data_IF_876071414790
#
_entry.id   IF_876071414790
#
_cell.length_a   1.000
_cell.length_b   1.000
_cell.length_c   1.000
_cell.angle_alpha   90.00
_cell.angle_beta   90.00
_cell.angle_gamma   90.00
#
_symmetry.space_group_name_H-M   'P 1'
#
loop_
_entity.id
_entity.type
_entity.pdbx_description
1 polymer ?
#
# COMPACT_ATOMS: atom_id res chain seq x y z
N UNK A 1 22.32 -65.99 7.03
CA UNK A 1 23.19 -64.89 8.51
C UNK A 1 22.55 -63.51 8.39
N UNK A 2 21.79 -63.56 9.75
CA UNK A 2 22.23 -63.22 11.25
C UNK A 2 23.02 -62.46 10.99
N UNK A 3 22.76 -60.94 11.86
CA UNK A 3 21.54 -60.84 13.31
C UNK A 3 22.13 -59.89 14.25
N UNK A 4 21.54 -58.83 14.36
CA UNK A 4 20.92 -58.46 15.42
C UNK A 4 22.12 -57.64 16.33
N UNK A 5 22.55 -56.40 16.10
CA UNK A 5 22.48 -55.41 18.00
C UNK A 5 21.75 -54.26 17.99
N UNK A 6 21.21 -54.62 19.26
CA UNK A 6 20.12 -53.00 20.19
C UNK A 6 20.89 -52.20 20.85
N UNK A 7 20.44 -51.35 20.86
CA UNK A 7 20.32 -50.31 21.90
C UNK A 7 19.54 -49.15 21.51
N UNK A 8 18.78 -48.80 22.60
CA UNK A 8 18.23 -48.74 24.32
C UNK A 8 18.16 -47.17 25.03
N UNK A 9 16.85 -46.98 24.85
CA UNK A 9 16.20 -46.17 25.81
C UNK A 9 16.70 -44.57 26.29
N UNK A 10 16.15 -43.76 26.96
CA UNK A 10 14.68 -43.33 26.84
C UNK A 10 13.77 -42.01 26.77
N UNK A 11 12.86 -41.85 27.15
CA UNK A 11 12.72 -40.73 27.94
C UNK A 11 11.48 -39.31 27.52
N UNK A 12 9.98 -39.36 27.04
CA UNK A 12 9.06 -38.08 27.80
C UNK A 12 8.90 -36.67 26.56
N UNK A 13 7.54 -36.93 26.18
CA UNK A 13 6.82 -35.83 26.59
C UNK A 13 5.66 -36.40 26.16
N UNK A 14 4.53 -36.26 27.01
CA UNK A 14 3.28 -36.58 27.21
C UNK A 14 2.15 -35.53 26.69
N UNK A 15 1.51 -35.97 25.36
CA UNK A 15 0.44 -35.10 24.85
C UNK A 15 -0.85 -35.33 25.28
N UNK A 16 -1.36 -34.91 26.83
CA UNK A 16 -2.51 -35.56 27.04
C UNK A 16 -3.55 -33.66 26.78
N UNK A 17 -4.45 -33.67 26.18
CA UNK A 17 -5.83 -33.48 26.07
C UNK A 17 -5.88 -32.04 26.57
N UNK A 18 -6.38 -31.38 25.31
CA UNK A 18 -7.64 -30.11 25.80
C UNK A 18 -8.45 -30.10 24.44
N UNK A 19 -9.41 -31.14 24.29
CA UNK A 19 -10.82 -30.77 24.61
C UNK A 19 -11.78 -29.75 23.50
N UNK A 20 -12.38 -30.69 22.76
CA UNK A 20 -14.17 -29.18 21.62
C UNK A 20 -14.16 -27.79 22.73
N UNK A 21 -13.87 -27.07 21.87
CA UNK A 21 -15.02 -25.98 22.30
C UNK A 21 -16.29 -26.39 21.68
N UNK A 22 -17.34 -27.00 22.02
CA UNK A 22 -18.81 -26.97 21.99
C UNK A 22 -19.68 -25.35 22.10
N UNK A 23 -20.37 -25.13 21.47
CA UNK A 23 -21.28 -23.88 21.24
C UNK A 23 -22.31 -24.22 22.46
N UNK A 24 -22.19 -23.63 23.46
CA UNK A 24 -23.33 -23.32 24.40
C UNK A 24 -23.80 -22.50 25.24
N UNK A 25 -24.76 -21.58 24.36
CA UNK A 25 -25.39 -20.25 25.06
C UNK A 25 -26.61 -20.58 25.33
N UNK A 26 -26.67 -20.60 27.12
CA UNK A 26 -27.87 -20.07 28.23
C UNK A 26 -27.74 -19.75 28.71
N UNK A 27 -28.74 -18.74 28.92
CA UNK A 27 -29.09 -17.86 30.31
C UNK A 27 -28.67 -17.53 31.43
N UNK A 28 -28.52 -16.19 31.82
CA UNK A 28 -29.01 -15.57 33.00
C UNK A 28 -28.76 -15.95 34.12
N UNK A 29 -27.82 -14.49 34.97
CA UNK A 29 -27.89 -14.40 36.18
C UNK A 29 -27.41 -13.28 36.75
N UNK A 30 -28.11 -12.12 37.32
CA UNK A 30 -27.43 -10.70 37.98
C UNK A 30 -26.38 -11.01 39.15
N UNK A 31 -25.61 -9.96 38.76
CA UNK A 31 -25.04 -9.54 39.90
C UNK A 31 -23.68 -8.66 39.51
N UNK A 32 -23.96 -6.89 39.96
CA UNK A 32 -22.95 -6.49 40.46
C UNK A 32 -21.65 -5.72 39.45
N UNK A 33 -21.56 -4.69 39.91
CA UNK A 33 -20.46 -3.32 38.77
C UNK A 33 -19.02 -3.89 38.98
N UNK A 34 -18.30 -4.29 38.11
CA UNK A 34 -17.17 -3.83 37.95
C UNK A 34 -16.63 -3.86 36.22
N UNK A 35 -16.50 -1.94 36.38
CA UNK A 35 -15.97 -1.41 34.97
C UNK A 35 -14.89 -2.33 34.76
N UNK A 36 -14.39 -3.33 34.12
CA UNK A 36 -13.83 -4.48 33.93
C UNK A 36 -13.76 -4.53 32.09
N UNK A 37 -13.24 -3.86 31.12
CA UNK A 37 -12.76 -4.42 30.13
C UNK A 37 -13.69 -5.01 29.17
N UNK A 38 -14.92 -4.09 28.64
CA UNK A 38 -15.08 -3.54 27.40
C UNK A 38 -13.90 -3.75 26.48
N UNK A 39 -13.07 -5.11 26.48
CA UNK A 39 -12.41 -5.43 25.44
C UNK A 39 -13.42 -5.51 24.37
N UNK A 40 -12.96 -4.55 22.96
CA UNK A 40 -13.93 -5.08 22.22
C UNK A 40 -13.94 -6.89 21.34
N UNK A 41 -15.40 -7.48 22.13
CA UNK A 41 -15.40 -8.64 21.41
C UNK A 41 -15.08 -9.42 19.82
N UNK A 42 -14.34 -8.28 19.27
CA UNK A 42 -13.93 -8.87 18.09
C UNK A 42 -13.06 -9.97 18.11
N UNK A 43 -13.49 -11.14 17.23
CA UNK A 43 -12.02 -12.04 17.56
C UNK A 43 -11.28 -11.98 16.78
N UNK A 44 -10.14 -12.44 17.58
CA UNK A 44 -8.35 -12.18 17.03
C UNK A 44 -8.29 -13.11 15.75
N UNK A 45 -8.36 -12.86 14.74
CA UNK A 45 -8.23 -13.76 12.99
C UNK A 45 -6.58 -13.77 13.36
N UNK A 46 -5.65 -14.87 13.64
CA UNK A 46 -4.28 -14.30 13.16
C UNK A 46 -4.80 -15.18 11.80
N UNK A 47 -3.42 -14.44 10.19
CA UNK A 47 -3.37 -14.93 9.74
C UNK A 47 -1.88 -15.10 9.51
N UNK A 48 -2.01 -16.43 9.10
CA UNK A 48 -0.24 -16.41 8.99
C UNK A 48 -0.58 -16.59 7.69
N UNK A 49 0.77 -16.87 6.98
CA UNK A 49 0.62 -16.50 5.08
C UNK A 49 -0.11 -17.11 4.36
N UNK A 50 -0.39 -16.10 3.21
CA UNK A 50 -1.59 -16.42 2.61
C UNK A 50 -1.50 -17.15 2.14
N UNK A 51 -2.49 -18.29 1.85
CA UNK A 51 -2.66 -19.90 1.02
C UNK A 51 -3.11 -19.42 0.12
N UNK A 52 -2.07 -20.32 -0.91
CA UNK A 52 -2.79 -21.01 -2.47
C UNK A 52 -4.18 -20.87 -2.54
N UNK A 53 -5.05 -20.24 -3.52
CA UNK A 53 -6.52 -20.77 -3.22
C UNK A 53 -6.83 -22.44 -3.71
N UNK A 54 -8.02 -22.68 -3.10
CA UNK A 54 -7.86 -24.36 -3.37
C UNK A 54 -9.77 -24.59 -2.62
N UNK A 55 -10.22 -25.50 -2.87
CA UNK A 55 -11.65 -25.69 -3.24
C UNK A 55 -12.48 -25.82 -1.92
N UNK A 56 -11.29 -26.46 -1.17
CA UNK A 56 -11.10 -26.31 0.30
C UNK A 56 -11.75 -24.96 1.45
N UNK A 57 -11.28 -23.76 0.74
CA UNK A 57 -11.51 -22.57 1.37
C UNK A 57 -13.04 -21.80 0.20
N UNK A 58 -13.56 -23.15 -0.37
CA UNK A 58 -15.17 -22.56 -0.81
C UNK A 58 -16.03 -22.75 0.68
N UNK A 59 -15.78 -23.31 1.78
CA UNK A 59 -16.37 -23.53 2.69
C UNK A 59 -16.02 -22.95 3.76
N UNK A 60 -16.52 -22.38 4.64
CA UNK A 60 -16.01 -22.04 5.98
C UNK A 60 -17.41 -22.34 6.60
N UNK A 61 -17.28 -22.86 8.08
CA UNK A 61 -18.14 -23.64 9.39
C UNK A 61 -19.21 -23.52 8.41
N UNK A 62 -18.83 -24.84 7.66
CA UNK A 62 -19.95 -25.28 6.72
C UNK A 62 -20.84 -24.60 5.86
N UNK A 63 -20.65 -23.36 5.76
CA UNK A 63 -21.46 -22.07 4.36
C UNK A 63 -20.59 -22.40 3.71
N UNK A 64 -21.18 -21.91 2.33
CA UNK A 64 -20.43 -21.48 0.93
C UNK A 64 -19.89 -20.50 1.00
N UNK A 65 -19.01 -19.74 0.35
CA UNK A 65 -17.91 -19.07 0.31
C UNK A 65 -18.03 -18.14 -0.84
N UNK A 66 -19.08 -17.43 -0.83
CA UNK A 66 -19.52 -16.24 -2.38
C UNK A 66 -17.83 -16.11 -2.70
N UNK A 67 -17.33 -16.26 -3.78
CA UNK A 67 -15.92 -15.51 -4.86
C UNK A 67 -16.53 -14.75 -5.29
N UNK A 68 -16.60 -13.03 -5.02
CA UNK A 68 -16.97 -12.12 -5.76
C UNK A 68 -15.56 -11.74 -6.90
N UNK A 69 -15.54 -11.79 -8.38
CA UNK A 69 -14.74 -11.78 -8.80
C UNK A 69 -14.49 -10.45 -8.74
N UNK A 70 -12.71 -9.77 -9.32
CA UNK A 70 -12.82 -8.63 -9.48
C UNK A 70 -13.20 -8.23 -10.91
N UNK A 71 -13.52 -6.80 -10.94
CA UNK A 71 -14.71 -5.73 -11.18
C UNK A 71 -13.62 -4.71 -11.77
N UNK A 72 -12.73 -4.35 -11.59
CA UNK A 72 -11.53 -3.24 -11.79
C UNK A 72 -10.23 -3.84 -11.36
N UNK A 73 -9.48 -3.39 -12.58
CA UNK A 73 -8.07 -3.76 -12.93
C UNK A 73 -7.20 -1.98 -12.32
N UNK A 74 -6.47 -2.00 -11.55
CA UNK A 74 -5.30 -0.89 -11.48
C UNK A 74 -4.42 -0.16 -11.88
N UNK A 75 -4.48 -0.91 -13.27
CA UNK A 75 -3.66 -0.42 -14.15
C UNK A 75 -4.42 1.31 -15.00
N UNK A 76 -5.55 1.31 -15.00
CA UNK A 76 -6.35 2.53 -15.19
C UNK A 76 -5.94 4.09 -14.34
N UNK A 77 -5.24 3.41 -13.17
CA UNK A 77 -4.93 5.01 -12.28
C UNK A 77 -3.66 5.51 -12.40
N UNK A 78 -3.00 4.83 -13.36
CA UNK A 78 -1.49 5.53 -13.59
C UNK A 78 -1.90 5.99 -15.04
N UNK A 79 -2.88 5.26 -15.98
CA UNK A 79 -2.86 6.56 -17.19
C UNK A 79 -3.65 7.09 -17.10
N UNK A 80 -4.93 7.70 -16.05
CA UNK A 80 -5.28 8.53 -15.47
C UNK A 80 -4.69 9.49 -14.88
N UNK A 81 -3.57 8.94 -13.81
CA UNK A 81 -2.43 10.23 -13.30
C UNK A 81 -1.94 10.34 -13.94
N UNK A 82 -1.53 10.22 -15.04
CA UNK A 82 -0.78 10.79 -16.35
C UNK A 82 -1.12 11.88 -17.01
N UNK A 83 -2.79 11.99 -16.77
CA UNK A 83 -3.62 13.41 -17.56
C UNK A 83 -3.89 13.97 -16.28
N UNK A 84 -3.78 14.07 -15.45
CA UNK A 84 -4.03 15.19 -14.56
C UNK A 84 -3.15 16.37 -15.11
N UNK A 85 -3.95 17.11 -14.77
CA UNK A 85 -3.18 18.73 -15.42
C UNK A 85 -2.50 19.20 -13.58
N UNK A 86 -1.53 20.00 -14.03
CA UNK A 86 -0.59 20.62 -13.07
C UNK A 86 -1.13 21.12 -11.88
N UNK A 87 -2.15 21.26 -11.99
CA UNK A 87 -2.89 21.61 -10.29
C UNK A 87 -3.50 20.80 -10.02
N UNK A 88 -4.01 19.69 -10.47
CA UNK A 88 -4.43 18.59 -9.87
C UNK A 88 -3.29 17.28 -9.11
N UNK A 89 -1.78 17.77 -9.88
CA UNK A 89 -0.86 17.00 -9.60
C UNK A 89 -0.13 17.90 -7.95
N UNK A 90 -0.38 18.78 -7.58
CA UNK A 90 0.10 19.26 -6.34
C UNK A 90 -0.68 18.66 -5.68
N UNK A 91 0.29 17.94 -4.50
CA UNK A 91 0.37 17.71 -3.46
C UNK A 91 0.16 18.58 -1.91
N UNK A 92 1.02 19.33 -1.89
CA UNK A 92 0.94 20.48 -0.77
C UNK A 92 1.16 21.86 -1.44
N UNK A 93 1.79 23.03 -0.82
CA UNK A 93 1.61 24.03 -1.91
C UNK A 93 2.95 24.06 -2.56
N UNK A 94 4.11 23.49 -1.44
CA UNK A 94 5.29 22.85 -1.85
C UNK A 94 6.26 21.56 -2.58
N UNK A 95 5.04 20.69 -3.06
CA UNK A 95 5.24 19.26 -3.15
C UNK A 95 4.32 19.32 -4.31
N UNK A 96 4.77 18.50 -5.59
CA UNK A 96 4.19 18.47 -6.57
C UNK A 96 4.96 17.20 -7.47
N UNK A 97 4.05 16.17 -7.92
CA UNK A 97 4.88 15.51 -8.96
C UNK A 97 4.73 15.59 -10.48
N UNK A 98 5.39 15.27 -11.26
CA UNK A 98 5.30 15.62 -12.71
C UNK A 98 4.32 14.22 -13.11
N UNK A 99 3.29 14.55 -13.89
CA UNK A 99 2.36 13.50 -14.27
C UNK A 99 2.86 12.90 -15.59
N UNK A 100 3.76 13.67 -16.48
CA UNK A 100 4.51 12.83 -17.74
C UNK A 100 5.75 12.13 -17.08
N UNK A 101 6.04 12.04 -15.82
CA UNK A 101 7.37 11.30 -15.57
C UNK A 101 6.77 9.85 -14.37
N UNK A 102 5.40 9.66 -14.73
CA UNK A 102 4.69 8.46 -14.31
C UNK A 102 5.50 7.45 -15.54
N UNK A 103 5.82 6.30 -15.05
CA UNK A 103 6.41 5.04 -15.46
C UNK A 103 5.24 3.57 -15.17
N UNK A 104 4.15 3.56 -16.12
CA UNK A 104 3.16 2.72 -16.01
C UNK A 104 3.72 1.68 -16.17
N UNK A 105 4.91 0.65 -17.07
CA UNK A 105 5.48 -0.48 -16.66
C UNK A 105 6.23 -0.70 -15.20
N UNK A 106 6.16 0.62 -14.33
CA UNK A 106 6.36 -0.22 -12.36
C UNK A 106 5.73 -0.51 -11.93
N UNK A 107 3.98 -0.61 -12.56
CA UNK A 107 3.47 -1.16 -11.34
C UNK A 107 2.75 -2.53 -11.65
N UNK A 108 2.47 -3.43 -11.15
CA UNK A 108 2.41 -4.57 -10.39
C UNK A 108 1.00 -5.05 -9.53
N UNK A 109 0.14 -5.32 -10.26
CA UNK A 109 -1.23 -6.15 -9.36
C UNK A 109 -0.81 -6.62 -8.41
N UNK A 110 -1.03 -7.66 -7.78
CA UNK A 110 -1.09 -8.94 -6.77
C UNK A 110 -2.40 -9.20 -6.58
N UNK A 111 -3.35 -9.96 -7.16
CA UNK A 111 -4.45 -10.30 -6.62
C UNK A 111 -5.09 -11.10 -5.30
N UNK A 112 -5.67 -10.45 -4.41
CA UNK A 112 -5.65 -10.94 -3.05
C UNK A 112 -7.10 -11.95 -2.38
N UNK A 113 -7.19 -13.21 -2.42
CA UNK A 113 -8.70 -13.40 -1.58
C UNK A 113 -8.75 -12.73 -0.02
N UNK A 114 -9.06 -11.85 0.09
CA UNK A 114 -9.58 -11.71 1.29
C UNK A 114 -11.18 -12.03 1.65
N UNK A 115 -10.97 -12.51 2.79
CA UNK A 115 -12.17 -13.49 3.42
C UNK A 115 -13.10 -12.21 3.94
N UNK A 116 -13.96 -11.59 3.42
CA UNK A 116 -14.94 -10.79 4.07
C UNK A 116 -16.54 -11.22 4.61
N UNK A 117 -16.66 -11.05 5.68
CA UNK A 117 -18.29 -11.12 5.91
C UNK A 117 -19.07 -9.86 6.13
N UNK A 118 -20.15 -10.13 5.47
CA UNK A 118 -21.48 -9.18 5.58
C UNK A 118 -22.13 -9.19 6.48
N UNK A 119 -22.74 -8.46 7.59
CA UNK A 119 -23.66 -8.33 8.23
C UNK A 119 -23.76 -7.44 8.01
N UNK A 120 -25.59 -7.58 8.45
CA UNK A 120 -26.48 -6.47 8.27
C UNK A 120 -27.53 -6.45 9.74
N UNK A 121 -27.67 -5.26 10.46
CA UNK A 121 -28.16 -5.05 11.97
C UNK A 121 -29.38 -4.63 11.62
N UNK A 122 -31.06 -5.01 11.30
CA UNK A 122 -31.86 -3.92 12.10
C UNK A 122 -31.66 -3.34 13.52
N UNK A 123 -31.85 -2.14 13.45
CA UNK A 123 -31.76 -1.09 14.21
C UNK A 123 -33.05 -0.50 14.41
N UNK A 124 -33.51 -0.97 15.85
CA UNK A 124 -35.19 -0.08 16.07
C UNK A 124 -34.69 1.15 17.46
N UNK A 125 -34.60 2.33 16.89
CA UNK A 125 -34.48 3.36 17.79
C UNK A 125 -35.16 3.37 18.82
N UNK A 126 -36.20 3.31 19.04
CA UNK A 126 -37.35 3.42 19.67
C UNK A 126 -38.77 3.95 19.17
N UNK A 127 -39.54 4.13 20.83
CA UNK A 127 -40.98 4.22 19.31
C UNK A 127 -41.46 5.22 18.63
N UNK A 128 -40.78 6.32 18.77
CA UNK A 128 -40.73 7.48 17.91
C UNK A 128 -39.79 7.98 16.74
N UNK A 129 -38.74 6.86 16.25
CA UNK A 129 -38.36 6.83 15.28
C UNK A 129 -38.33 5.64 13.99
N UNK A 130 -37.71 5.95 13.15
CA UNK A 130 -37.70 4.70 12.36
C UNK A 130 -36.74 3.94 12.56
N UNK A 131 -37.22 2.66 11.79
CA UNK A 131 -36.49 1.59 12.10
C UNK A 131 -35.38 1.71 10.87
N UNK A 132 -34.12 1.51 11.11
CA UNK A 132 -32.66 1.62 9.79
C UNK A 132 -31.74 0.44 9.89
N UNK A 133 -31.62 0.08 8.79
CA UNK A 133 -30.64 -1.07 8.81
C UNK A 133 -29.40 -0.95 8.76
N UNK A 134 -28.08 -1.32 9.46
CA UNK A 134 -26.62 -1.21 9.46
C UNK A 134 -26.45 -2.22 9.04
N UNK A 135 -25.67 -1.98 7.70
CA UNK A 135 -24.79 -3.07 7.09
C UNK A 135 -23.17 -2.59 7.19
N UNK A 136 -22.65 -3.57 7.69
CA UNK A 136 -21.36 -4.07 8.47
C UNK A 136 -20.50 -5.34 7.18
N UNK A 137 -19.39 -4.45 7.11
CA UNK A 137 -18.33 -5.67 6.36
C UNK A 137 -16.96 -5.52 6.85
N UNK A 138 -17.19 -6.99 7.21
CA UNK A 138 -15.90 -7.27 8.51
C UNK A 138 -15.05 -8.09 7.40
N UNK A 139 -13.77 -7.62 7.57
CA UNK A 139 -12.47 -8.07 6.54
C UNK A 139 -11.80 -8.47 7.59
N UNK A 140 -11.74 -10.07 7.27
CA UNK A 140 -11.14 -11.25 8.15
C UNK A 140 -9.45 -11.09 7.49
N UNK A 141 -8.89 -9.86 7.10
CA UNK A 141 -7.54 -10.01 6.65
C UNK A 141 -6.42 -9.21 7.76
N UNK A 142 -6.83 -8.96 9.01
CA UNK A 142 -6.03 -8.94 9.82
C UNK A 142 -6.32 -8.95 11.26
N UNK A 143 -5.56 -9.41 11.99
CA UNK A 143 -5.82 -9.87 13.34
C UNK A 143 -7.23 -8.85 14.47
N UNK A 144 -6.98 -7.68 14.42
CA UNK A 144 -7.68 -6.94 14.83
C UNK A 144 -9.20 -7.07 14.79
N UNK A 145 -9.40 -7.58 12.72
CA UNK A 145 -10.70 -7.52 11.68
C UNK A 145 -10.56 -5.77 11.54
N UNK A 146 -11.20 -5.45 10.51
CA UNK A 146 -11.63 -4.19 10.04
C UNK A 146 -12.72 -4.40 9.30
N UNK A 147 -13.49 -3.41 10.70
CA UNK A 147 -14.71 -3.62 10.07
C UNK A 147 -15.09 -2.11 9.45
N UNK A 148 -15.79 -2.23 8.19
CA UNK A 148 -16.58 -1.15 7.62
C UNK A 148 -17.50 -0.95 7.48
N UNK A 149 -18.56 -0.14 7.52
CA UNK A 149 -19.87 -0.10 7.90
C UNK A 149 -20.12 1.79 7.12
N UNK A 150 -21.60 0.64 6.16
CA UNK A 150 -22.17 1.53 5.26
C UNK A 150 -23.10 2.14 5.62
N UNK A 151 -23.56 3.65 5.20
CA UNK A 151 -24.57 4.33 6.11
C UNK A 151 -24.60 4.48 7.52
N UNK A 152 -23.84 4.34 8.08
CA UNK A 152 -23.55 5.05 10.11
C UNK A 152 -23.48 6.35 10.11
N UNK A 153 -22.58 6.70 9.15
CA UNK A 153 -22.50 7.91 9.74
C UNK A 153 -23.46 9.66 9.59
N UNK A 154 -24.68 9.31 8.03
CA UNK A 154 -25.52 9.74 8.37
C UNK A 154 -26.52 9.49 9.25
N UNK A 155 -26.81 8.32 9.88
CA UNK A 155 -27.40 7.53 10.76
C UNK A 155 -27.40 8.44 12.02
N UNK A 156 -25.97 8.22 12.44
CA UNK A 156 -25.06 8.84 13.59
C UNK A 156 -25.52 10.13 13.65
N UNK A 157 -24.91 11.02 12.80
CA UNK A 157 -25.27 12.90 12.78
C UNK A 157 -26.19 12.54 12.74
N UNK A 158 -27.75 12.42 12.11
CA UNK A 158 -28.57 12.51 12.75
C UNK A 158 -29.40 12.34 14.00
N UNK A 159 -29.10 11.10 14.34
CA UNK A 159 -29.27 10.70 15.66
C UNK A 159 -28.84 11.28 17.15
N UNK A 160 -27.29 12.06 16.67
CA UNK A 160 -26.72 12.85 17.48
C UNK A 160 -27.13 14.09 17.90
N UNK A 161 -27.53 14.75 16.55
CA UNK A 161 -28.53 16.09 16.58
C UNK A 161 -29.88 15.91 16.77
N UNK A 162 -30.20 14.59 17.11
CA UNK A 162 -31.95 14.45 17.57
C UNK A 162 -31.82 14.69 18.80
N UNK A 163 -30.52 14.29 19.33
CA UNK A 163 -30.24 13.66 21.30
C UNK A 163 -29.03 15.00 21.63
N UNK A 164 -28.73 15.27 21.14
CA UNK A 164 -28.39 16.39 21.50
C UNK A 164 -28.20 17.43 21.17
N UNK A 165 -28.50 18.44 22.64
CA UNK A 165 -28.98 19.90 22.85
C UNK A 165 -28.26 20.76 21.59
N UNK A 166 -28.98 21.79 21.11
CA UNK A 166 -28.15 22.52 20.43
C UNK A 166 -27.05 23.24 20.65
N UNK A 167 -26.53 23.29 21.85
CA UNK A 167 -25.25 23.77 22.81
C UNK A 167 -24.46 22.89 22.74
N UNK A 168 -23.94 21.50 22.41
CA UNK A 168 -22.69 20.60 22.40
C UNK A 168 -22.10 21.11 21.62
N UNK A 169 -20.49 21.24 22.52
CA UNK A 169 -18.95 21.19 22.01
C UNK A 169 -18.92 20.02 21.14
N UNK A 170 -19.98 19.14 21.00
CA UNK A 170 -18.91 17.86 19.99
C UNK A 170 -20.26 18.20 18.44
N UNK A 171 -19.76 19.08 17.75
CA UNK A 171 -20.42 18.90 16.43
C UNK A 171 -19.39 17.79 15.91
N UNK A 172 -20.05 16.85 14.77
CA UNK A 172 -19.75 16.00 14.31
C UNK A 172 -19.03 16.58 13.01
N UNK A 173 -17.89 16.87 12.81
CA UNK A 173 -17.15 17.64 11.57
C UNK A 173 -18.30 17.20 10.63
N UNK A 174 -18.07 17.92 9.60
CA UNK A 174 -18.68 18.11 8.47
C UNK A 174 -18.15 17.36 7.39
N UNK A 175 -16.82 17.18 7.53
CA UNK A 175 -16.05 16.13 6.89
C UNK A 175 -16.10 14.83 6.71
N UNK A 176 -16.75 14.29 8.00
CA UNK A 176 -17.57 12.98 8.44
C UNK A 176 -18.57 12.68 8.12
N UNK A 177 -18.99 13.64 7.48
CA UNK A 177 -20.56 13.64 7.34
C UNK A 177 -20.87 12.87 6.07
N UNK A 178 -19.90 13.22 5.04
CA UNK A 178 -19.95 13.34 3.73
C UNK A 178 -19.09 11.78 2.76
N UNK A 179 -18.54 10.87 3.75
CA UNK A 179 -17.93 9.61 3.79
C UNK A 179 -19.12 8.68 3.71
N UNK A 180 -19.03 8.21 2.73
CA UNK A 180 -19.82 6.85 2.39
C UNK A 180 -19.78 5.78 2.77
N UNK A 181 -18.25 5.40 3.52
CA UNK A 181 -18.14 4.16 4.24
C UNK A 181 -17.17 4.77 5.75
N UNK A 182 -17.58 3.89 6.53
CA UNK A 182 -16.54 4.42 7.76
C UNK A 182 -16.16 2.99 7.88
N UNK A 183 -14.45 3.33 8.19
CA UNK A 183 -13.64 2.21 9.07
C UNK A 183 -13.67 2.20 10.30
N UNK A 184 -14.34 1.34 11.36
CA UNK A 184 -14.25 1.33 12.68
C UNK A 184 -12.75 0.38 13.12
N UNK A 185 -12.03 1.23 13.54
CA UNK A 185 -10.58 1.30 14.16
C UNK A 185 -10.67 0.73 15.34
N UNK A 186 -9.90 -0.17 15.90
CA UNK A 186 -9.61 -0.15 17.53
C UNK A 186 -9.23 1.24 18.18
N UNK A 187 -9.81 1.72 19.56
CA UNK A 187 -10.39 3.11 20.03
C UNK A 187 -8.34 3.42 19.86
N UNK A 188 -7.35 2.76 20.33
CA UNK A 188 -5.72 3.05 20.19
C UNK A 188 -5.25 3.24 18.63
N UNK A 189 -5.88 2.65 17.64
CA UNK A 189 -5.34 2.98 16.26
C UNK A 189 -5.82 4.28 15.75
N UNK A 190 -4.66 5.13 14.99
CA UNK A 190 -4.88 6.54 14.33
C UNK A 190 -6.33 6.41 13.66
N UNK A 191 -7.07 6.86 14.18
CA UNK A 191 -8.57 6.90 13.48
C UNK A 191 -8.66 6.92 11.61
N UNK A 192 -7.30 7.23 11.37
CA UNK A 192 -7.19 7.12 9.80
C UNK A 192 -6.34 6.06 9.57
N UNK A 193 -6.39 5.13 8.97
CA UNK A 193 -5.20 4.20 8.21
C UNK A 193 -5.64 4.36 6.72
N UNK A 194 -4.22 4.70 6.14
CA UNK A 194 -4.21 4.37 5.00
C UNK A 194 -4.27 3.22 4.18
N UNK A 195 -4.81 3.90 3.06
CA UNK A 195 -5.54 2.91 1.40
C UNK A 195 -3.90 2.57 0.44
N UNK A 196 -2.84 3.82 0.95
CA UNK A 196 -1.79 4.17 -0.04
C UNK A 196 -0.69 3.75 1.01
N UNK A 197 0.61 3.06 1.05
CA UNK A 197 0.99 3.16 1.55
C UNK A 197 2.35 3.79 0.63
N UNK A 198 2.33 5.14 0.53
CA UNK A 198 3.41 5.85 0.37
C UNK A 198 4.91 5.48 0.51
N UNK A 199 5.64 5.29 -0.29
CA UNK A 199 7.35 5.15 0.22
C UNK A 199 8.20 6.29 -0.94
N UNK A 200 8.70 7.56 -0.02
CA UNK A 200 9.71 8.13 -0.67
C UNK A 200 10.65 7.75 -0.69
N UNK A 201 11.83 8.14 -1.68
CA UNK A 201 13.12 7.20 -1.91
C UNK A 201 14.22 8.61 -1.91
N UNK A 202 13.92 9.50 -1.46
CA UNK A 202 15.21 11.15 -1.33
C UNK A 202 15.82 10.70 -0.48
N UNK A 203 17.28 10.92 -0.92
CA UNK A 203 18.73 11.25 -0.34
C UNK A 203 18.45 12.98 0.70
N UNK A 204 18.25 13.75 -0.19
CA UNK A 204 17.76 14.82 0.57
C UNK A 204 17.10 14.66 1.57
N UNK A 205 17.52 14.68 2.83
CA UNK A 205 16.94 14.73 4.08
C UNK A 205 15.25 14.88 3.52
N UNK A 206 14.53 13.76 3.49
CA UNK A 206 13.00 14.21 3.02
C UNK A 206 12.58 15.02 4.38
N UNK A 207 11.66 15.57 4.04
CA UNK A 207 10.82 15.95 5.20
C UNK A 207 10.14 15.10 5.66
N UNK A 208 9.79 14.26 5.94
CA UNK A 208 9.49 12.88 6.37
C UNK A 208 8.00 12.73 6.55
N UNK A 209 7.65 14.56 6.50
CA UNK A 209 6.27 14.97 5.93
C UNK A 209 6.08 14.68 4.56
N UNK A 210 6.91 14.81 3.17
CA UNK A 210 6.58 14.71 1.78
C UNK A 210 6.06 13.04 2.37
N UNK A 211 6.38 12.37 2.46
CA UNK A 211 6.12 10.83 2.44
C UNK A 211 4.13 11.14 2.90
N UNK A 212 4.47 11.30 4.33
CA UNK A 212 3.33 11.56 4.64
C UNK A 212 1.62 12.31 4.09
N UNK A 213 2.38 13.37 3.17
CA UNK A 213 1.33 14.26 2.39
C UNK A 213 1.53 13.02 1.34
N UNK A 214 1.94 12.39 0.58
CA UNK A 214 1.49 11.86 -0.89
C UNK A 214 0.53 10.53 -0.42
N UNK A 215 0.83 10.37 1.02
CA UNK A 215 0.08 8.98 1.15
C UNK A 215 -1.84 9.64 1.45
N UNK A 216 -1.63 10.58 2.27
CA UNK A 216 -2.08 11.48 2.51
C UNK A 216 -3.69 12.29 1.55
N UNK A 217 -2.82 12.68 0.71
CA UNK A 217 -3.40 12.98 -0.46
C UNK A 217 -4.16 12.26 -1.81
N UNK A 218 -3.25 10.43 -1.63
CA UNK A 218 -3.54 9.16 -2.97
C UNK A 218 -4.79 8.38 -1.43
N UNK A 219 -4.95 8.80 -0.40
CA UNK A 219 -5.83 8.63 0.45
C UNK A 219 -7.03 9.05 0.41
N UNK A 220 -6.84 10.64 0.82
CA UNK A 220 -8.57 11.43 0.55
C UNK A 220 -9.27 11.42 -0.75
N UNK A 221 -8.04 11.42 -1.79
CA UNK A 221 -8.92 10.80 -2.85
C UNK A 221 -9.54 9.73 -3.14
N UNK A 222 -9.01 8.44 -2.70
CA UNK A 222 -9.74 6.91 -2.60
C UNK A 222 -10.79 7.46 -1.97
N UNK A 223 -10.91 8.24 -0.38
CA UNK A 223 -11.95 8.24 0.29
C UNK A 223 -12.89 9.32 -0.03
N UNK A 224 -13.18 10.46 -0.99
CA UNK A 224 -13.66 11.10 -1.45
C UNK A 224 -14.97 10.73 -2.06
N UNK A 225 -16.35 11.01 -1.43
CA UNK A 225 -17.36 10.38 -1.83
C UNK A 225 -17.73 10.18 -3.47
N UNK A 226 -18.00 9.26 -3.82
CA UNK A 226 -18.31 9.24 -5.61
C UNK A 226 -16.70 8.42 -6.46
N UNK A 227 -15.62 8.34 -5.38
CA UNK A 227 -14.30 7.68 -5.68
C UNK A 227 -14.47 6.81 -6.66
N UNK A 228 -15.13 5.53 -6.36
CA UNK A 228 -15.47 4.14 -6.38
C UNK A 228 -16.29 4.16 -8.21
N UNK A 229 -16.94 5.25 -8.01
CA UNK A 229 -18.03 5.51 -9.19
C UNK A 229 -17.73 5.82 -10.61
N UNK A 230 -16.31 7.15 -9.93
CA UNK A 230 -15.67 7.72 -10.96
C UNK A 230 -14.40 6.88 -11.42
N UNK A 231 -13.74 6.34 -10.65
CA UNK A 231 -12.90 5.32 -11.20
C UNK A 231 -13.39 3.94 -12.37
N UNK A 232 -14.75 3.54 -11.77
CA UNK A 232 -15.10 2.29 -13.12
C UNK A 232 -15.60 3.14 -13.94
N UNK A 233 -16.16 4.50 -13.55
CA UNK A 233 -16.35 4.86 -14.90
C UNK A 233 -15.05 5.67 -15.97
N UNK A 234 -13.74 5.89 -15.33
CA UNK A 234 -12.72 5.94 -15.85
C UNK A 234 -12.20 4.30 -16.40
N UNK A 235 -12.06 3.58 -15.83
CA UNK A 235 -12.32 2.26 -16.39
C UNK A 235 -12.66 1.62 -17.68
N UNK A 236 -14.03 1.90 -17.43
CA UNK A 236 -14.83 2.44 -18.98
C UNK A 236 -14.65 2.75 -20.34
N UNK A 237 -13.98 4.23 -19.83
CA UNK A 237 -13.77 5.16 -20.80
C UNK A 237 -12.27 4.76 -21.53
N UNK A 238 -11.92 4.25 -20.85
CA UNK A 238 -9.84 4.00 -21.38
C UNK A 238 -10.48 2.28 -22.09
N UNK A 239 -11.55 1.48 -22.02
CA UNK A 239 -11.85 0.47 -22.33
C UNK A 239 -10.58 -1.00 -21.86
N UNK A 240 -10.49 -0.86 -20.10
CA UNK A 240 -9.97 -1.46 -19.78
C UNK A 240 -10.47 -2.27 -18.57
N UNK A 241 -10.57 -3.97 -19.42
CA UNK A 241 -11.04 -4.82 -18.50
C UNK A 241 -10.01 -5.26 -17.80
N UNK A 242 -10.56 -6.09 -16.92
CA UNK A 242 -9.60 -7.41 -15.81
C UNK A 242 -8.96 -8.39 -16.78
N UNK A 243 -7.56 -7.97 -17.27
CA UNK A 243 -7.12 -8.74 -18.17
C UNK A 243 -6.00 -9.81 -16.94
N UNK A 244 -6.33 -11.19 -16.19
CA UNK A 244 -5.60 -11.96 -15.66
C UNK A 244 -3.89 -12.18 -16.16
N UNK A 245 -3.86 -11.86 -17.58
CA UNK A 245 -3.31 -12.97 -18.85
C UNK A 245 -1.75 -11.49 -18.97
N UNK A 246 -2.22 -10.49 -18.43
CA UNK A 246 -1.61 -9.28 -18.08
C UNK A 246 0.20 -9.46 -17.52
N UNK A 247 0.62 -9.44 -17.54
CA UNK A 247 2.45 -10.05 -17.25
C UNK A 247 2.38 -9.24 -16.07
N UNK A 248 1.62 -7.97 -15.92
CA UNK A 248 2.06 -7.45 -14.31
C UNK A 248 1.24 -8.07 -13.42
N UNK A 249 0.44 -8.57 -13.91
CA UNK A 249 -0.28 -9.57 -12.97
C UNK A 249 0.29 -10.93 -12.02
N UNK A 250 0.75 -10.28 -10.93
CA UNK A 250 2.00 -11.23 -10.11
C UNK A 250 1.23 -11.86 -8.90
N UNK A 251 1.81 -12.78 -8.64
CA UNK A 251 1.93 -14.32 -7.07
C UNK A 251 2.18 -12.72 -6.36
N UNK A 252 1.49 -12.38 -4.63
CA UNK A 252 2.18 -11.78 -3.55
C UNK A 252 3.55 -12.27 -2.88
N UNK A 253 3.71 -13.47 -3.67
CA UNK A 253 5.59 -13.71 -3.11
C UNK A 253 6.42 -13.00 -4.16
N UNK A 254 6.13 -12.54 -5.05
CA UNK A 254 6.95 -11.90 -6.15
C UNK A 254 7.49 -10.82 -5.56
N UNK A 255 6.31 -9.87 -4.63
CA UNK A 255 6.27 -8.27 -4.58
C UNK A 255 7.02 -7.80 -3.81
N UNK A 256 8.48 -8.83 -2.71
CA UNK A 256 9.58 -8.38 -2.01
C UNK A 256 10.40 -8.66 -3.08
N UNK A 257 10.88 -9.30 -4.33
CA UNK A 257 11.61 -9.01 -4.83
C UNK A 257 11.29 -8.09 -6.48
N UNK A 258 10.12 -7.58 -6.48
CA UNK A 258 10.19 -6.59 -7.37
C UNK A 258 10.36 -5.11 -5.79
N UNK A 259 10.11 -5.41 -4.65
CA UNK A 259 10.63 -3.95 -4.26
C UNK A 259 11.89 -3.72 -3.97
N UNK A 260 12.79 -5.01 -4.11
CA UNK A 260 14.00 -5.07 -3.87
C UNK A 260 14.29 -4.14 -5.36
N UNK A 261 14.12 -4.55 -6.60
CA UNK A 261 13.92 -4.33 -7.52
C UNK A 261 14.40 -2.51 -7.63
N UNK A 262 13.06 -1.88 -7.53
CA UNK A 262 12.86 -0.51 -7.09
C UNK A 262 13.74 0.10 -5.86
N UNK A 263 13.93 -0.32 -4.99
CA UNK A 263 14.88 0.06 -4.42
C UNK A 263 16.70 0.25 -4.78
N UNK A 264 16.65 -0.79 -5.41
CA UNK A 264 17.74 -0.50 -6.63
C UNK A 264 17.99 0.65 -8.07
N UNK A 265 17.04 0.60 -8.40
CA UNK A 265 16.61 1.80 -9.56
C UNK A 265 16.37 2.59 -8.98
N UNK A 266 16.20 3.44 -8.08
CA UNK A 266 16.55 4.34 -7.02
C UNK A 266 17.86 5.17 -6.58
N UNK A 267 18.53 3.94 -6.52
CA UNK A 267 20.29 4.29 -6.31
C UNK A 267 20.74 4.79 -7.60
N UNK A 268 20.01 4.08 -8.85
CA UNK A 268 20.46 4.35 -10.05
C UNK A 268 19.63 5.78 -10.30
N UNK A 269 18.95 6.08 -9.91
CA UNK A 269 18.20 7.19 -10.58
C UNK A 269 18.92 8.58 -9.64
N UNK A 270 19.39 8.29 -8.22
CA UNK A 270 20.06 9.10 -7.82
C UNK A 270 21.28 9.56 -7.75
N UNK A 271 22.33 8.41 -8.87
CA UNK A 271 23.40 8.62 -9.15
C UNK A 271 23.61 9.54 -10.35
N UNK A 272 22.53 9.07 -11.55
CA UNK A 272 22.31 10.13 -12.99
C UNK A 272 21.86 11.74 -12.21
N UNK A 273 20.71 11.86 -10.89
CA UNK A 273 20.59 13.13 -10.92
C UNK A 273 21.54 14.02 -10.71
N UNK A 274 22.42 13.29 -9.30
CA UNK A 274 23.15 13.82 -8.76
C UNK A 274 24.35 14.03 -9.87
N UNK A 275 25.14 13.50 -11.27
CA UNK A 275 25.70 13.36 -11.67
C UNK A 275 25.46 14.96 -12.83
N UNK A 276 23.96 14.88 -13.51
CA UNK A 276 23.54 15.58 -14.33
C UNK A 276 23.64 17.38 -13.46
N UNK A 277 23.38 16.89 -11.96
CA UNK A 277 23.63 18.07 -11.20
C UNK A 277 24.90 18.68 -11.33
N UNK A 278 26.14 17.67 -10.95
CA UNK A 278 27.49 18.17 -10.86
C UNK A 278 28.20 18.68 -12.17
N UNK A 279 27.71 18.04 -13.48
CA UNK A 279 28.09 18.55 -14.88
C UNK A 279 27.43 19.71 -14.95
N UNK A 280 26.80 20.52 -14.47
CA UNK A 280 26.15 21.81 -14.74
C UNK A 280 26.08 22.57 -13.71
N UNK A 281 26.94 22.15 -12.40
CA UNK A 281 28.02 23.21 -11.87
C UNK A 281 29.22 23.18 -12.45
N UNK A 282 29.81 21.93 -13.06
CA UNK A 282 31.32 21.79 -13.77
C UNK A 282 31.15 22.99 -14.75
N UNK A 283 30.30 22.74 -15.72
CA UNK A 283 30.17 23.65 -16.80
C UNK A 283 30.00 25.34 -16.54
N UNK A 284 29.55 25.33 -15.25
CA UNK A 284 29.70 26.89 -14.84
C UNK A 284 30.93 27.37 -14.40
N UNK A 285 31.63 26.61 -13.70
CA UNK A 285 32.85 26.50 -12.84
C UNK A 285 34.28 26.61 -13.54
N UNK A 286 34.12 26.33 -14.73
CA UNK A 286 35.06 26.14 -15.74
C UNK A 286 34.98 27.77 -16.97
N UNK A 287 34.10 28.44 -16.50
CA UNK A 287 33.79 29.78 -16.84
C UNK A 287 33.84 30.90 -15.95
N UNK A 288 34.21 30.41 -14.56
CA UNK A 288 34.44 31.45 -13.80
C UNK A 288 35.52 30.42 -12.67
N UNK A 289 36.62 31.63 -12.27
CA UNK A 289 37.61 31.15 -10.92
C UNK A 289 36.76 30.84 -9.94
N UNK A 290 36.04 29.63 -9.62
CA UNK A 290 35.66 29.84 -7.93
C UNK A 290 36.24 28.60 -7.88
N UNK A 291 36.83 28.80 -6.42
CA UNK A 291 37.12 27.69 -5.51
C UNK A 291 36.14 27.12 -4.91
N UNK A 292 36.00 25.43 -5.31
CA UNK A 292 35.37 24.94 -4.69
C UNK A 292 36.11 23.70 -3.42
N UNK A 293 35.38 24.10 -2.25
CA UNK A 293 35.54 23.35 -1.55
C UNK A 293 35.13 22.07 -1.48
N UNK A 294 35.87 21.18 -1.85
CA UNK A 294 35.46 19.25 -1.96
C UNK A 294 35.38 18.50 -0.87
N UNK A 295 34.35 18.80 0.47
CA UNK A 295 34.46 17.18 1.94
C UNK A 295 34.21 16.11 0.73
N UNK A 296 35.94 15.49 0.52
CA UNK A 296 35.32 14.36 1.07
C UNK A 296 35.45 13.04 2.15
N UNK A 297 34.50 12.62 2.18
CA UNK A 297 33.95 11.80 3.18
C UNK A 297 34.80 10.49 3.43
N UNK A 298 36.62 11.10 3.33
CA UNK A 298 36.77 9.92 4.08
C UNK A 298 37.36 9.97 5.49
N UNK A 299 37.59 8.52 5.82
CA UNK A 299 37.93 8.19 7.12
C UNK A 299 38.95 9.06 8.08
N UNK A 300 39.42 9.78 7.59
CA UNK A 300 40.51 10.54 7.85
C UNK A 300 41.01 11.88 8.53
N UNK A 301 39.37 12.49 7.94
CA UNK A 301 38.99 13.66 8.47
C UNK A 301 40.19 15.08 7.89
N UNK A 302 40.58 14.66 6.84
CA UNK A 302 41.99 15.54 6.18
C UNK A 302 41.21 16.53 5.02
N UNK A 303 40.35 17.19 4.99
CA UNK A 303 40.47 18.44 3.92
C UNK A 303 41.86 19.18 3.03
N UNK A 304 41.73 18.45 2.08
CA UNK A 304 42.73 19.06 1.06
C UNK A 304 41.94 19.66 0.23
N UNK A 305 43.02 20.89 -0.25
CA UNK A 305 42.32 22.23 -0.81
C UNK A 305 42.86 21.72 -2.51
N UNK A 306 42.46 21.13 -3.65
CA UNK A 306 42.84 21.19 -4.34
C UNK A 306 41.99 22.14 -5.60
N UNK A 307 42.68 21.94 -7.04
CA UNK A 307 41.95 22.97 -7.73
C UNK A 307 40.85 22.43 -8.43
N UNK A 308 39.50 23.27 -8.07
CA UNK A 308 37.81 22.92 -8.13
C UNK A 308 37.69 22.21 -9.21
N UNK A 309 38.00 22.28 -10.31
CA UNK A 309 37.72 21.50 -11.95
C UNK A 309 38.24 20.25 -11.63
N UNK A 310 39.29 19.97 -11.02
CA UNK A 310 39.94 18.71 -10.81
C UNK A 310 39.28 17.36 -10.12
N UNK A 311 38.88 18.39 -9.32
CA UNK A 311 38.47 17.99 -7.51
C UNK A 311 36.94 17.11 -8.37
N UNK A 312 36.65 18.13 -8.69
CA UNK A 312 34.62 17.47 -9.47
C UNK A 312 34.77 16.77 -10.36
N UNK A 313 35.98 16.54 -11.01
CA UNK A 313 36.35 15.90 -12.29
C UNK A 313 36.29 14.42 -12.05
N UNK A 314 37.34 14.23 -10.66
CA UNK A 314 37.27 13.31 -9.91
C UNK A 314 35.91 12.67 -9.55
N UNK A 315 35.47 13.72 -8.53
CA UNK A 315 34.07 12.91 -8.30
C UNK A 315 33.14 12.64 -9.33
N UNK A 316 32.72 13.41 -10.48
CA UNK A 316 32.33 12.83 -11.44
C UNK A 316 32.87 11.12 -11.74
N UNK A 317 34.13 11.14 -12.18
CA UNK A 317 34.54 9.83 -12.46
C UNK A 317 34.18 8.76 -11.22
N UNK A 318 34.16 8.89 -9.95
CA UNK A 318 33.83 8.09 -9.48
C UNK A 318 32.39 8.06 -9.29
N UNK A 319 31.06 8.77 -9.17
CA UNK A 319 29.65 9.06 -9.69
C UNK A 319 29.37 7.85 -10.83
N UNK A 320 30.20 8.20 -11.66
CA UNK A 320 30.00 7.51 -12.63
C UNK A 320 29.88 5.80 -12.93
N UNK A 321 31.54 5.44 -12.10
CA UNK A 321 31.86 4.30 -11.87
C UNK A 321 30.59 3.05 -10.82
N UNK A 322 30.03 4.16 -9.79
CA UNK A 322 29.15 3.60 -8.81
C UNK A 322 28.02 3.72 -9.42
N UNK A 323 27.59 4.77 -10.75
CA UNK A 323 26.27 4.58 -11.48
C UNK A 323 26.28 3.40 -12.42
N UNK A 324 27.17 3.21 -12.66
CA UNK A 324 27.54 1.84 -13.63
C UNK A 324 27.76 0.43 -12.75
N UNK A 325 28.18 0.40 -11.97
CA UNK A 325 28.04 -0.78 -10.40
C UNK A 325 26.24 -0.95 -9.93
N UNK A 326 25.79 0.58 -9.83
CA UNK A 326 24.78 0.21 -9.78
C UNK A 326 23.39 -0.31 -10.69
N UNK A 327 23.66 0.20 -11.35
CA UNK A 327 23.18 -0.35 -13.06
C UNK A 327 23.02 -1.56 -13.49
N UNK A 328 24.38 -2.36 -13.14
CA UNK A 328 24.71 -3.60 -13.35
C UNK A 328 23.72 -4.52 -12.04
N UNK A 329 23.58 -3.61 -10.89
CA UNK A 329 23.03 -4.71 -9.70
C UNK A 329 21.58 -4.75 -9.85
N UNK A 330 21.30 -3.23 -10.22
CA UNK A 330 19.09 -3.22 -10.78
C UNK A 330 19.22 -4.22 -11.66
N UNK A 331 19.61 -4.42 -12.78
CA UNK A 331 19.94 -5.33 -14.37
C UNK A 331 19.98 -6.84 -13.49
N UNK A 332 20.46 -7.32 -12.58
CA UNK A 332 20.99 -8.97 -12.16
C UNK A 332 19.26 -8.70 -10.88
N UNK A 333 18.76 -7.47 -10.51
CA UNK A 333 17.42 -8.02 -9.76
C UNK A 333 16.33 -7.86 -10.44
N UNK A 334 16.65 -7.04 -11.35
CA UNK A 334 15.07 -6.98 -12.42
C UNK A 334 14.47 -8.49 -12.83
N UNK A 335 12.85 -8.77 -12.51
CA UNK A 335 11.92 -9.51 -12.78
C UNK A 335 11.99 -10.01 -14.02
N UNK A 336 12.03 -11.49 -13.67
CA UNK A 336 12.12 -11.35 -15.71
C UNK A 336 10.95 -11.19 -16.48
N UNK A 337 9.81 -10.88 -15.76
CA UNK A 337 8.15 -10.35 -16.34
C UNK A 337 8.63 -9.15 -16.45
N UNK A 338 9.15 -8.16 -15.53
CA UNK A 338 9.95 -6.98 -16.42
C UNK A 338 10.55 -6.92 -18.11
N UNK A 339 11.49 -7.98 -17.67
CA UNK A 339 12.30 -8.33 -18.96
C UNK A 339 11.45 -8.15 -20.37
N UNK A 340 11.00 -9.05 -20.13
CA UNK A 340 9.85 -9.60 -20.74
C UNK A 340 8.87 -8.77 -21.69
N UNK A 341 7.87 -7.63 -20.61
CA UNK A 341 7.42 -6.89 -20.83
C UNK A 341 8.27 -5.41 -22.04
N UNK A 342 9.47 -5.20 -21.34
CA UNK A 342 10.25 -4.46 -22.07
C UNK A 342 10.51 -4.81 -23.98
N UNK A 343 10.72 -6.18 -23.46
CA UNK A 343 11.04 -7.04 -24.87
C UNK A 343 9.52 -6.92 -26.19
N UNK A 344 8.43 -6.55 -25.36
CA UNK A 344 7.40 -6.81 -25.63
C UNK A 344 7.22 -5.65 -26.89
N UNK A 345 7.62 -4.63 -25.84
CA UNK A 345 7.39 -3.03 -26.50
C UNK A 345 8.38 -2.61 -27.40
N UNK A 346 9.78 -3.29 -27.46
CA UNK A 346 10.40 -3.28 -28.36
C UNK A 346 9.87 -3.62 -29.21
N UNK A 347 9.62 -5.11 -29.43
CA UNK A 347 9.15 -5.41 -30.71
C UNK A 347 7.82 -4.81 -31.81
N UNK A 348 7.13 -4.37 -30.88
CA UNK A 348 5.63 -3.92 -30.94
C UNK A 348 6.22 -2.46 -31.63
N UNK A 349 6.88 -1.63 -31.25
CA UNK A 349 7.96 -0.34 -31.63
C UNK A 349 8.54 -0.57 -33.04
N UNK A 350 9.31 -1.49 -33.32
CA UNK A 350 10.18 -1.93 -34.49
C UNK A 350 9.07 -2.37 -35.15
N UNK A 351 7.81 -3.12 -35.01
CA UNK A 351 6.50 -3.26 -36.06
C UNK A 351 5.72 -2.15 -36.01
N UNK A 352 5.60 -1.05 -35.95
CA UNK A 352 4.67 0.01 -36.28
C UNK A 352 5.90 0.70 -36.87
N UNK A 353 7.24 0.96 -37.12
CA UNK A 353 8.48 1.39 -37.16
C UNK A 353 7.98 0.81 -39.03
N UNK A 354 8.22 -0.58 -38.77
CA UNK A 354 8.01 -1.07 -40.33
C UNK A 354 6.48 -1.07 -40.97
N UNK A 355 5.60 -0.55 -40.44
CA UNK A 355 4.20 -0.30 -41.06
C UNK A 355 4.31 1.22 -41.61
N UNK A 356 4.89 1.90 -41.33
CA UNK A 356 5.14 3.39 -41.53
C UNK A 356 6.13 3.62 -42.56
N UNK A 357 7.28 2.78 -42.70
CA UNK A 357 8.41 2.72 -43.71
C UNK A 357 7.74 2.43 -45.53
#
# INVERSE_FOLDING_TARGET
>A
MAGAHASGVPSNMDYRRTRKCEILAVEAGRREHQADDAACLLPTIHLKTALPFGEELRKQNDADVLCLPYTATPFALTEAARTLSFSDAMVEEDFRFDPATLRSHLITAYPLLIPVYLLQYDADPGADKKPYSVTMVVEASQPQGTVITENVLPLTSRLFRESVSKNSLFDIPEELAGEEFMRVLPWNSPMRESFARATCFSNAKPKDSWKAQLGEWVDDRARAAGAMARYAQLQVSLGQAVDFDDIRVRDVGEAPAFTEYLSKEQNVLFYRHTMERLQHINARTKNAEVEVEVFELSKDGTSKTQNGSSALESVLQSMKEQLSQSEAVMNKHKPEWLKEWEARQKEEAEKEDSDRS
#
